data_IF_129267810132
#
_entry.id   IF_129267810132
#
_cell.length_a   1.000
_cell.length_b   1.000
_cell.length_c   1.000
_cell.angle_alpha   90.00
_cell.angle_beta   90.00
_cell.angle_gamma   90.00
#
_symmetry.space_group_name_H-M   'P 1'
#
loop_
_entity.id
_entity.type
_entity.pdbx_description
1 polymer ?
#
# COMPACT_ATOMS: atom_id res chain seq x y z
N UNK A 1 6.45 -8.94 -31.70
CA UNK A 1 7.49 -9.03 -30.40
C UNK A 1 7.35 -11.08 -30.46
N UNK A 2 8.59 -10.88 -30.56
CA UNK A 2 8.65 -12.49 -29.74
C UNK A 2 7.88 -12.60 -28.22
N UNK A 3 7.58 -13.89 -28.25
CA UNK A 3 6.96 -14.07 -26.59
C UNK A 3 7.96 -13.94 -25.89
N UNK A 4 7.80 -13.19 -24.50
CA UNK A 4 9.09 -13.23 -23.33
C UNK A 4 8.05 -14.25 -22.57
N UNK A 5 8.87 -15.85 -22.12
CA UNK A 5 8.45 -17.02 -21.86
C UNK A 5 8.41 -16.56 -19.97
N UNK A 6 9.59 -16.09 -19.69
CA UNK A 6 9.98 -15.64 -18.56
C UNK A 6 9.99 -13.60 -18.50
N UNK A 7 9.04 -13.46 -17.43
CA UNK A 7 9.03 -12.08 -17.26
C UNK A 7 9.85 -11.83 -15.92
N UNK A 8 10.58 -10.32 -15.52
CA UNK A 8 10.90 -10.28 -14.71
C UNK A 8 10.23 -8.70 -13.81
N UNK A 9 10.28 -8.76 -12.40
CA UNK A 9 9.69 -7.88 -12.02
C UNK A 9 10.23 -7.88 -10.37
N UNK A 10 9.93 -6.93 -9.74
CA UNK A 10 9.67 -6.76 -8.06
C UNK A 10 8.55 -7.24 -7.62
N UNK A 11 8.32 -7.17 -5.99
CA UNK A 11 6.89 -7.66 -5.35
C UNK A 11 6.37 -5.87 -5.28
N UNK A 12 7.39 -4.81 -4.86
CA UNK A 12 6.67 -3.66 -4.79
C UNK A 12 8.02 -2.54 -4.04
N UNK A 13 7.43 -2.62 -3.39
CA UNK A 13 8.74 -1.77 -2.69
C UNK A 13 9.92 -1.82 -2.84
N UNK A 14 10.50 -0.68 -2.92
CA UNK A 14 11.86 -0.21 -2.67
C UNK A 14 12.57 0.35 -1.95
N UNK A 15 13.80 -0.18 -1.57
CA UNK A 15 14.32 1.28 -0.21
C UNK A 15 14.62 2.58 -0.26
N UNK A 16 13.66 3.15 0.83
CA UNK A 16 14.04 4.20 0.94
C UNK A 16 15.17 5.01 0.67
N UNK A 17 15.61 6.32 0.27
CA UNK A 17 16.72 6.54 -0.31
C UNK A 17 17.02 7.45 1.31
N UNK A 18 17.64 7.62 1.74
CA UNK A 18 18.50 8.37 2.80
C UNK A 18 17.83 9.78 3.39
N UNK A 19 17.52 10.16 2.15
CA UNK A 19 17.30 11.00 2.29
C UNK A 19 15.08 11.83 2.57
N UNK A 20 15.00 10.50 1.72
CA UNK A 20 13.77 10.56 1.47
C UNK A 20 13.21 9.89 3.05
N UNK A 21 13.83 8.79 4.47
CA UNK A 21 13.52 8.19 5.23
C UNK A 21 14.06 9.26 6.17
N UNK A 22 14.78 10.78 6.19
CA UNK A 22 15.22 11.47 6.98
C UNK A 22 13.64 12.29 6.72
N UNK A 23 13.47 13.20 5.58
CA UNK A 23 12.40 13.57 5.31
C UNK A 23 10.86 13.12 5.69
N UNK A 24 10.86 11.78 5.62
CA UNK A 24 9.62 11.27 6.29
C UNK A 24 9.21 11.65 7.69
N UNK A 25 10.25 11.68 8.37
CA UNK A 25 10.45 11.87 9.85
C UNK A 25 10.13 13.34 10.28
N UNK A 26 10.07 14.24 9.45
CA UNK A 26 9.90 15.58 9.27
C UNK A 26 9.36 16.75 8.47
N UNK A 27 8.11 15.57 7.96
CA UNK A 27 7.49 16.26 6.83
C UNK A 27 6.73 17.76 7.30
N UNK A 28 6.57 18.39 8.87
CA UNK A 28 6.49 19.53 9.33
C UNK A 28 6.57 20.51 8.69
N UNK A 29 8.27 20.17 8.22
CA UNK A 29 9.58 21.36 7.96
C UNK A 29 9.28 21.45 6.31
N UNK A 30 8.58 21.04 5.59
CA UNK A 30 8.35 20.71 4.11
C UNK A 30 7.15 21.54 3.77
N UNK A 31 7.22 22.33 2.94
CA UNK A 31 5.88 22.95 2.26
C UNK A 31 4.94 22.00 1.59
N UNK A 32 3.83 21.75 1.06
CA UNK A 32 3.51 20.54 0.28
C UNK A 32 3.95 20.20 -1.09
N UNK A 33 4.42 21.52 -1.92
CA UNK A 33 5.28 21.24 -3.29
C UNK A 33 6.71 20.47 -3.20
N UNK A 34 7.27 20.86 -1.96
CA UNK A 34 8.28 20.37 -1.56
C UNK A 34 8.71 18.41 -1.34
N UNK A 35 7.56 18.45 -0.60
CA UNK A 35 7.15 16.68 -0.48
C UNK A 35 6.18 16.00 -1.79
N UNK A 36 5.55 17.09 -2.49
CA UNK A 36 5.26 16.08 -3.88
C UNK A 36 6.53 16.04 -5.13
N UNK A 37 7.63 17.09 -4.96
CA UNK A 37 8.83 16.65 -5.85
C UNK A 37 9.52 15.79 -5.17
N UNK A 38 9.90 15.70 -3.69
CA UNK A 38 10.21 14.77 -2.80
C UNK A 38 9.94 13.04 -3.09
N UNK A 39 8.49 12.91 -2.90
CA UNK A 39 8.19 11.71 -3.73
C UNK A 39 8.46 11.61 -5.05
N UNK A 40 8.24 12.46 -6.02
CA UNK A 40 8.13 12.22 -7.53
C UNK A 40 9.79 11.64 -7.72
N UNK A 41 10.71 12.68 -7.11
CA UNK A 41 12.40 12.20 -6.89
C UNK A 41 12.69 10.82 -6.79
N UNK A 42 12.22 10.12 -5.54
CA UNK A 42 12.21 9.17 -5.13
C UNK A 42 11.92 7.85 -6.19
N UNK A 43 10.37 8.07 -6.82
CA UNK A 43 9.54 7.28 -7.68
C UNK A 43 10.41 6.73 -9.02
N UNK A 44 11.06 8.52 -9.03
CA UNK A 44 12.30 9.02 -10.39
C UNK A 44 13.46 7.77 -9.82
N UNK A 45 14.10 7.67 -9.13
CA UNK A 45 15.17 7.16 -8.51
C UNK A 45 14.66 5.74 -8.55
N UNK A 46 13.68 4.89 -7.84
CA UNK A 46 13.09 3.68 -8.24
C UNK A 46 13.45 2.95 -9.83
N UNK A 47 12.58 4.04 -10.83
CA UNK A 47 12.13 3.50 -11.66
C UNK A 47 13.37 3.33 -12.60
N UNK A 48 14.23 4.18 -12.39
CA UNK A 48 15.60 4.70 -12.97
C UNK A 48 16.38 3.11 -12.37
N UNK A 49 16.27 2.49 -11.28
CA UNK A 49 16.95 1.26 -10.68
C UNK A 49 16.38 -0.12 -11.90
N UNK A 50 15.07 0.07 -11.62
CA UNK A 50 14.71 -1.16 -12.47
C UNK A 50 14.60 -1.08 -13.73
N UNK A 51 14.97 0.21 -14.73
CA UNK A 51 15.31 0.12 -15.84
C UNK A 51 16.81 -0.17 -16.16
N UNK A 52 17.58 0.73 -15.74
CA UNK A 52 19.09 -0.08 -15.50
C UNK A 52 18.88 -1.66 -15.21
N UNK A 53 18.20 -2.08 -14.24
CA UNK A 53 18.41 -3.95 -14.17
C UNK A 53 17.42 -4.49 -15.31
N UNK A 54 16.98 -3.59 -16.58
CA UNK A 54 16.12 -4.32 -17.40
C UNK A 54 14.92 -5.50 -17.25
N UNK A 55 14.43 -5.02 -16.02
CA UNK A 55 13.22 -5.43 -15.92
C UNK A 55 12.32 -5.33 -16.90
N UNK A 56 11.48 -6.42 -17.09
CA UNK A 56 10.27 -6.29 -17.72
C UNK A 56 8.85 -5.83 -16.92
N UNK A 57 8.76 -5.61 -15.28
CA UNK A 57 7.66 -5.29 -15.14
C UNK A 57 7.72 -4.41 -13.89
N UNK A 58 8.05 -3.33 -13.97
CA UNK A 58 7.97 -2.20 -12.88
C UNK A 58 7.05 -1.49 -12.03
N UNK A 59 7.44 -1.21 -11.09
CA UNK A 59 6.48 -0.20 -10.69
C UNK A 59 6.98 0.76 -9.73
N UNK A 60 6.26 1.86 -8.80
CA UNK A 60 6.70 2.98 -8.84
C UNK A 60 7.49 2.71 -7.40
N UNK A 61 8.04 1.49 -6.80
CA UNK A 61 8.85 1.02 -5.82
C UNK A 61 7.80 1.45 -3.98
N UNK A 62 6.81 1.73 -4.43
CA UNK A 62 5.88 2.02 -3.15
C UNK A 62 6.46 3.55 -2.15
N UNK A 63 7.21 4.09 -3.41
CA UNK A 63 8.33 5.44 -2.72
C UNK A 63 7.28 6.67 -1.50
N UNK A 64 5.81 6.56 -2.06
CA UNK A 64 4.66 7.52 -1.55
C UNK A 64 4.46 6.62 -0.45
N UNK A 65 4.42 6.06 0.31
CA UNK A 65 3.66 5.28 1.36
C UNK A 65 4.62 4.94 2.24
N UNK A 66 4.43 4.53 3.85
CA UNK A 66 5.63 4.40 4.71
C UNK A 66 5.54 3.27 4.76
N UNK A 67 4.17 2.39 4.90
CA UNK A 67 4.53 1.41 4.71
C UNK A 67 3.46 0.52 4.30
N UNK A 68 3.43 -0.86 3.56
CA UNK A 68 2.91 -0.91 2.17
C UNK A 68 1.04 -1.51 2.75
N UNK A 69 0.61 -1.62 4.29
CA UNK A 69 -0.57 -1.43 4.42
C UNK A 69 -1.31 -0.67 5.22
N UNK A 70 -0.53 -0.05 6.15
CA UNK A 70 -0.92 1.11 7.41
C UNK A 70 -0.79 2.40 6.76
N UNK A 71 -0.06 2.89 5.56
CA UNK A 71 -0.47 3.78 4.95
C UNK A 71 -1.92 4.06 4.46
N UNK A 72 -2.83 2.77 3.34
CA UNK A 72 -3.56 2.78 3.46
C UNK A 72 -4.96 3.17 4.54
N UNK A 73 -4.67 3.30 5.49
CA UNK A 73 -5.70 3.57 6.92
C UNK A 73 -6.09 5.15 6.63
N UNK A 74 -5.22 5.60 6.49
CA UNK A 74 -5.69 7.37 6.19
C UNK A 74 -6.60 7.57 5.30
N UNK A 75 -6.52 6.61 4.32
CA UNK A 75 -7.44 6.43 3.29
C UNK A 75 -9.27 6.34 4.13
N UNK A 76 -9.00 5.19 4.56
CA UNK A 76 -10.17 4.82 5.42
C UNK A 76 -11.25 5.78 5.96
N UNK A 77 -12.23 5.53 6.15
CA UNK A 77 -13.49 5.84 6.73
C UNK A 77 -13.57 5.62 7.89
N UNK A 78 -14.51 6.25 8.97
CA UNK A 78 -14.99 5.28 9.49
C UNK A 78 -13.45 5.12 10.92
N UNK A 79 -12.62 5.27 11.06
CA UNK A 79 -11.74 4.91 11.43
C UNK A 79 -11.29 6.06 12.88
N UNK A 80 -11.20 5.59 13.59
CA UNK A 80 -10.85 6.63 14.79
C UNK A 80 -9.44 6.83 15.40
N UNK A 81 -8.63 7.52 16.33
CA UNK A 81 -7.32 7.59 16.62
C UNK A 81 -6.72 6.42 16.77
N UNK A 82 -5.55 5.92 16.00
CA UNK A 82 -4.57 5.07 16.86
C UNK A 82 -4.27 4.49 17.79
N UNK A 83 -4.57 3.52 18.53
CA UNK A 83 -3.53 3.59 20.04
C UNK A 83 -2.46 3.53 19.77
N UNK A 84 -1.76 4.34 20.85
CA UNK A 84 -0.14 4.60 20.70
C UNK A 84 0.57 3.07 20.95
N UNK A 85 2.04 3.01 20.11
CA UNK A 85 2.25 1.34 20.27
C UNK A 85 2.72 1.36 21.57
N UNK A 86 2.36 -0.25 22.00
CA UNK A 86 2.88 -0.87 22.72
C UNK A 86 4.67 -1.02 23.46
N UNK A 87 5.29 -1.27 22.17
CA UNK A 87 6.49 -1.08 22.46
C UNK A 87 7.44 -0.11 21.61
N UNK A 88 8.33 0.96 22.08
CA UNK A 88 9.00 1.75 21.55
C UNK A 88 10.27 1.62 21.69
N UNK A 89 11.08 0.66 21.89
CA UNK A 89 12.27 0.56 21.47
C UNK A 89 12.34 -1.62 20.77
N UNK A 90 13.53 -1.08 20.48
CA UNK A 90 14.26 -2.65 19.76
C UNK A 90 13.68 -2.59 18.50
N UNK A 91 14.10 -3.71 17.59
CA UNK A 91 13.83 -3.93 16.16
C UNK A 91 12.16 -3.74 15.85
N UNK A 92 12.47 -2.93 14.58
CA UNK A 92 11.00 -2.93 14.09
C UNK A 92 10.21 -4.03 14.01
N UNK A 93 8.97 -4.59 14.27
CA UNK A 93 8.34 -5.16 14.59
C UNK A 93 6.80 -4.92 14.75
N UNK A 94 6.26 -5.81 14.52
CA UNK A 94 4.41 -6.06 14.77
C UNK A 94 4.15 -5.20 15.86
N UNK A 95 4.81 -5.55 17.15
CA UNK A 95 4.06 -5.35 18.16
C UNK A 95 4.55 -4.03 18.42
N UNK A 96 5.23 -3.16 17.32
CA UNK A 96 5.38 -1.96 17.72
C UNK A 96 4.77 -1.13 17.17
N UNK A 97 3.48 -1.98 16.16
CA UNK A 97 2.31 -1.02 15.40
C UNK A 97 1.34 -1.02 16.19
N UNK A 98 0.47 0.15 16.11
CA UNK A 98 -0.74 0.28 17.16
C UNK A 98 -2.64 -0.14 16.84
N UNK A 99 -3.00 -0.63 17.22
CA UNK A 99 -4.41 -0.79 17.02
C UNK A 99 -5.41 0.02 16.74
N UNK A 100 -6.42 0.41 15.84
CA UNK A 100 -7.23 1.46 14.99
C UNK A 100 -8.97 1.04 15.40
N UNK A 101 -9.40 1.74 16.59
CA UNK A 101 -10.94 1.60 16.65
C UNK A 101 -11.32 1.91 15.23
N UNK A 102 -12.70 1.15 14.90
CA UNK A 102 -13.45 1.43 14.34
C UNK A 102 -14.65 1.84 15.01
N UNK A 103 -14.75 3.53 14.61
CA UNK A 103 -15.48 4.34 15.38
C UNK A 103 -16.96 4.81 13.90
N UNK A 104 -17.05 4.31 12.66
CA UNK A 104 -18.16 4.23 12.34
C UNK A 104 -18.26 3.17 11.19
N UNK A 105 -18.84 3.71 10.02
CA UNK A 105 -18.81 2.52 8.69
C UNK A 105 -17.45 2.48 8.00
N UNK A 106 -16.93 1.73 7.92
CA UNK A 106 -16.25 1.61 6.89
C UNK A 106 -16.75 1.88 5.38
N UNK A 107 -15.28 2.61 4.57
CA UNK A 107 -15.16 3.19 3.47
C UNK A 107 -14.33 3.39 2.76
N UNK A 108 -13.85 3.81 1.73
CA UNK A 108 -13.14 5.01 1.13
C UNK A 108 -13.36 6.11 0.24
N UNK A 109 -14.60 7.25 0.69
CA UNK A 109 -14.49 8.17 -0.58
C UNK A 109 -14.08 8.46 -1.46
N UNK A 110 -12.46 8.54 -0.95
CA UNK A 110 -11.67 9.20 -1.83
C UNK A 110 -10.83 8.18 -2.90
N UNK A 111 -10.94 6.72 -2.49
CA UNK A 111 -9.98 5.54 -3.10
C UNK A 111 -9.06 5.41 -2.23
N UNK A 112 -8.10 4.65 -2.64
CA UNK A 112 -7.18 3.99 -1.53
C UNK A 112 -6.21 4.54 -2.02
N UNK A 113 -6.34 5.09 -3.07
CA UNK A 113 -4.76 6.37 -3.38
C UNK A 113 -3.65 5.47 -4.58
N UNK A 114 -3.73 3.99 -4.46
CA UNK A 114 -3.18 3.56 -5.71
C UNK A 114 -3.35 3.87 -6.59
N UNK A 115 -4.65 4.29 -7.40
CA UNK A 115 -4.73 4.94 -8.45
C UNK A 115 -3.94 6.38 -8.75
N UNK A 116 -3.53 7.10 -7.52
CA UNK A 116 -2.96 8.19 -7.79
C UNK A 116 -1.13 8.14 -8.06
N UNK A 117 -0.81 6.91 -7.22
CA UNK A 117 0.44 6.58 -7.53
C UNK A 117 0.46 5.87 -9.10
N UNK A 118 -0.51 4.88 -9.53
CA UNK A 118 -0.02 4.56 -10.70
C UNK A 118 -0.48 5.30 -11.51
N UNK A 119 -0.96 6.81 -11.65
CA UNK A 119 -0.89 7.71 -12.54
C UNK A 119 0.40 8.19 -12.40
N UNK A 120 1.13 8.59 -11.11
CA UNK A 120 2.23 8.94 -11.17
C UNK A 120 3.56 7.97 -11.64
N UNK A 121 3.37 7.06 -11.56
CA UNK A 121 4.32 5.91 -12.42
C UNK A 121 4.18 6.01 -14.24
N UNK A 122 2.69 6.02 -14.25
CA UNK A 122 2.19 6.07 -15.40
C UNK A 122 3.05 7.60 -16.72
N UNK A 123 3.20 8.93 -15.65
CA UNK A 123 3.80 10.01 -16.26
C UNK A 123 5.29 10.03 -16.16
N UNK A 124 5.90 8.80 -15.00
CA UNK A 124 7.58 8.79 -14.92
C UNK A 124 8.15 7.72 -15.68
N UNK A 125 7.54 6.51 -15.51
CA UNK A 125 7.98 5.52 -16.15
C UNK A 125 8.16 5.81 -17.80
N UNK A 126 9.55 5.27 -18.52
CA UNK A 126 9.86 5.77 -20.21
C UNK A 126 8.95 4.76 -20.66
N UNK A 127 8.82 4.87 -21.81
CA UNK A 127 8.13 3.33 -22.80
C UNK A 127 8.55 2.65 -22.79
N UNK A 128 7.70 0.77 -22.41
CA UNK A 128 8.28 -0.56 -22.60
C UNK A 128 8.65 -1.39 -21.74
N UNK A 129 8.94 -1.69 -20.59
CA UNK A 129 7.82 -1.55 -19.45
C UNK A 129 6.55 -1.97 -19.42
N UNK A 130 6.16 -3.04 -18.69
CA UNK A 130 4.62 -3.16 -18.25
C UNK A 130 4.56 -2.25 -16.50
N UNK A 131 3.63 -1.77 -16.49
CA UNK A 131 3.57 -1.05 -15.24
C UNK A 131 2.69 -1.85 -14.24
N UNK A 132 2.83 -1.68 -12.96
CA UNK A 132 2.12 -2.46 -11.84
C UNK A 132 1.92 -1.61 -11.27
N UNK A 133 0.91 -1.87 -10.34
CA UNK A 133 0.15 -1.33 -8.93
C UNK A 133 0.12 -2.66 -8.07
N UNK A 134 0.58 -2.22 -6.38
CA UNK A 134 0.10 -3.16 -5.41
C UNK A 134 -0.78 -2.32 -4.89
N UNK A 135 -1.97 -3.19 -4.28
CA UNK A 135 -3.42 -2.88 -3.28
C UNK A 135 -2.89 -3.80 -2.14
N UNK A 136 -3.03 -3.74 -0.53
CA UNK A 136 -3.29 -4.75 0.45
C UNK A 136 -4.30 -5.32 0.10
N UNK A 137 -4.88 -6.51 0.32
CA UNK A 137 -5.67 -7.74 0.52
C UNK A 137 -7.01 -6.64 1.68
N UNK A 138 -7.90 -7.63 1.44
CA UNK A 138 -9.04 -6.81 2.32
C UNK A 138 -8.56 -7.59 3.98
N UNK A 139 -8.00 -8.32 3.62
CA UNK A 139 -7.42 -9.27 5.26
C UNK A 139 -6.35 -9.01 6.13
N UNK A 140 -5.66 -8.31 5.40
CA UNK A 140 -4.24 -7.95 5.41
C UNK A 140 -4.76 -6.31 6.23
N UNK A 141 -5.45 -5.70 5.62
CA UNK A 141 -6.29 -4.20 5.83
C UNK A 141 -7.03 -4.15 7.22
N UNK A 142 -8.08 -5.14 7.76
CA UNK A 142 -8.39 -5.91 8.90
C UNK A 142 -7.68 -6.13 9.96
N UNK A 143 -6.35 -6.39 9.51
CA UNK A 143 -5.68 -7.20 10.81
C UNK A 143 -5.18 -5.94 11.95
N UNK A 144 -5.25 -4.67 11.90
CA UNK A 144 -4.90 -3.70 12.77
C UNK A 144 -6.41 -3.02 13.28
N UNK A 145 -7.41 -3.37 12.80
CA UNK A 145 -8.26 -2.83 13.10
C UNK A 145 -9.13 -3.72 13.99
N UNK A 146 -9.90 -2.84 14.91
CA UNK A 146 -10.28 -3.73 16.27
C UNK A 146 -12.13 -3.96 16.16
N UNK A 147 -12.17 -5.13 16.57
CA UNK A 147 -13.49 -5.50 16.58
C UNK A 147 -14.34 -4.65 17.18
N UNK A 148 -16.07 -4.26 16.89
CA UNK A 148 -16.77 -3.89 17.85
C UNK A 148 -18.48 -4.29 17.61
N UNK A 149 -19.54 -3.43 18.07
CA UNK A 149 -20.89 -3.88 18.07
C UNK A 149 -21.12 -4.41 16.26
N UNK A 150 -20.31 -3.67 15.25
CA UNK A 150 -20.94 -3.71 14.12
C UNK A 150 -20.16 -4.55 13.19
N UNK A 151 -18.84 -4.71 13.83
CA UNK A 151 -17.78 -5.61 13.05
C UNK A 151 -17.44 -6.79 14.06
N UNK A 152 -18.12 -7.49 14.86
CA UNK A 152 -17.85 -8.63 15.68
C UNK A 152 -16.34 -9.50 15.91
N UNK A 153 -15.73 -9.63 14.76
CA UNK A 153 -14.71 -9.80 14.44
C UNK A 153 -14.12 -9.75 13.61
N UNK A 154 -12.92 -9.84 13.31
CA UNK A 154 -11.72 -9.54 12.13
C UNK A 154 -12.39 -10.16 10.65
N UNK A 155 -13.18 -10.93 10.18
CA UNK A 155 -14.20 -11.40 9.16
C UNK A 155 -15.28 -10.66 8.92
N UNK A 156 -15.83 -10.22 10.00
CA UNK A 156 -16.75 -9.38 9.49
C UNK A 156 -16.12 -7.75 9.15
N UNK A 157 -15.46 -7.27 9.56
CA UNK A 157 -14.02 -6.36 9.02
C UNK A 157 -13.71 -6.62 7.70
N UNK A 158 -13.28 -7.88 7.21
CA UNK A 158 -12.82 -8.11 6.11
C UNK A 158 -13.88 -8.01 4.73
N UNK A 159 -14.76 -8.66 5.32
CA UNK A 159 -16.25 -8.60 4.15
C UNK A 159 -16.59 -7.09 4.11
N UNK A 160 -16.57 -5.83 5.14
CA UNK A 160 -16.52 -4.46 5.25
C UNK A 160 -15.66 -3.86 4.37
N UNK A 161 -14.51 -4.41 3.99
CA UNK A 161 -13.19 -4.01 3.34
C UNK A 161 -13.43 -4.22 1.62
N UNK A 162 -14.20 -5.76 1.67
CA UNK A 162 -13.92 -5.91 0.45
C UNK A 162 -14.73 -5.17 -0.86
N UNK A 163 -16.08 -4.53 -0.64
CA UNK A 163 -16.13 -3.59 -1.50
C UNK A 163 -15.15 -2.32 -1.92
N UNK A 164 -14.27 -1.91 -0.84
CA UNK A 164 -13.30 -0.68 -0.88
C UNK A 164 -12.14 -1.36 -1.41
N UNK A 165 -11.62 -2.53 -1.14
CA UNK A 165 -10.51 -3.12 -2.40
C UNK A 165 -11.00 -3.57 -3.58
N UNK A 166 -12.45 -4.03 -3.45
CA UNK A 166 -12.91 -4.16 -4.92
C UNK A 166 -12.58 -2.95 -6.18
N UNK A 167 -12.81 -2.14 -5.65
CA UNK A 167 -13.72 -0.55 -6.17
C UNK A 167 -12.10 -0.10 -6.73
N UNK A 168 -11.21 0.01 -5.77
CA UNK A 168 -9.68 0.62 -6.16
C UNK A 168 -9.17 0.06 -7.49
N UNK A 169 -9.40 -1.84 -7.05
CA UNK A 169 -8.50 -2.73 -8.38
C UNK A 169 -9.92 -2.31 -9.98
N UNK A 170 -10.73 -2.31 -9.75
CA UNK A 170 -11.53 -1.52 -11.10
C UNK A 170 -11.07 -0.32 -11.20
N UNK A 171 -10.85 0.73 -10.51
CA UNK A 171 -10.27 1.76 -10.99
C UNK A 171 -8.99 1.91 -10.91
N UNK A 172 -7.88 1.38 -10.92
CA UNK A 172 -6.74 0.57 -11.58
C UNK A 172 -6.83 0.42 -12.99
N UNK A 173 -7.69 -1.06 -13.21
CA UNK A 173 -7.84 -1.26 -14.42
C UNK A 173 -8.50 -0.26 -15.48
N UNK A 174 -9.46 0.19 -15.02
CA UNK A 174 -9.74 1.78 -15.71
C UNK A 174 -8.74 2.79 -15.83
N UNK A 175 -7.78 3.18 -15.07
CA UNK A 175 -6.79 3.85 -15.41
C UNK A 175 -5.70 3.17 -16.16
N UNK A 176 -5.89 1.56 -16.71
CA UNK A 176 -4.95 1.26 -17.27
C UNK A 176 -3.82 0.14 -17.36
N UNK A 177 -4.08 -0.07 -15.68
CA UNK A 177 -3.14 -0.78 -15.22
C UNK A 177 -3.38 -1.97 -15.60
N UNK A 178 -2.63 -2.94 -16.31
CA UNK A 178 -2.62 -4.47 -16.61
C UNK A 178 -1.98 -5.54 -15.88
N UNK A 179 -1.01 -5.08 -14.96
CA UNK A 179 -0.34 -5.92 -14.17
C UNK A 179 -0.78 -5.60 -12.40
N UNK A 180 -1.61 -6.02 -11.59
CA UNK A 180 -1.91 -5.59 -10.46
C UNK A 180 -1.37 -6.53 -9.31
N UNK A 181 -1.13 -6.75 -8.59
CA UNK A 181 -1.00 -7.44 -6.78
C UNK A 181 -1.90 -7.22 -6.01
N UNK A 182 -2.50 -8.11 -5.37
CA UNK A 182 -2.68 -8.00 -3.95
C UNK A 182 -2.43 -8.57 -2.90
N UNK A 183 -1.72 -7.69 -2.02
CA UNK A 183 -0.76 -8.63 -1.18
C UNK A 183 -1.61 -8.89 0.10
N UNK A 184 -1.69 -10.02 0.19
CA UNK A 184 -2.45 -10.67 1.13
C UNK A 184 -1.66 -12.06 2.71
N UNK A 185 -0.23 -11.18 2.05
CA UNK A 185 0.21 -12.07 3.82
C UNK A 185 -0.51 -12.37 4.89
N UNK A 186 -1.19 -11.95 5.37
CA UNK A 186 -1.99 -12.15 6.88
C UNK A 186 -2.60 -13.72 6.55
N UNK A 187 -2.72 -14.10 5.54
CA UNK A 187 -3.79 -15.13 5.05
C UNK A 187 -2.78 -16.29 5.37
N UNK A 188 -1.16 -16.49 5.16
CA UNK A 188 -0.13 -17.42 5.48
C UNK A 188 0.06 -17.16 7.53
N UNK A 189 0.07 -16.22 7.82
CA UNK A 189 0.00 -15.60 9.27
C UNK A 189 -1.05 -15.91 10.55
N UNK A 190 -2.66 -15.79 9.78
CA UNK A 190 -3.74 -15.56 10.32
C UNK A 190 -4.59 -17.37 10.44
N UNK A 191 -4.51 -17.43 8.78
CA UNK A 191 -5.66 -18.74 8.76
C UNK A 191 -6.11 -19.59 9.30
N UNK A 192 -4.66 -19.95 9.99
CA UNK A 192 -4.82 -21.49 10.83
C UNK A 192 -5.56 -21.28 12.48
N UNK A 193 -5.97 -19.91 12.53
CA UNK A 193 -6.51 -19.87 13.86
C UNK A 193 -8.33 -19.20 13.43
N UNK A 194 -8.39 -18.73 12.13
CA UNK A 194 -9.24 -18.10 11.47
C UNK A 194 -10.33 -19.32 10.93
N UNK A 195 -10.30 -20.09 10.35
CA UNK A 195 -10.71 -21.47 9.67
C UNK A 195 -12.00 -21.90 10.84
N UNK A 196 -13.25 -21.63 11.28
CA UNK A 196 -14.00 -22.42 11.77
C UNK A 196 -14.61 -23.28 11.41
N UNK A 197 -14.40 -24.75 11.78
CA UNK A 197 -14.79 -25.68 11.03
C UNK A 197 -16.22 -26.39 10.46
#
# INVERSE_FOLDING_TARGET
>A
MQPRPLRTTVIGSYPFPSWLEYASQHLDQFGSDEIAEMQEDAVICAIHDQIAAWLDVITDGDQTRFDFNLSFYGFLDGLGAPEPSRRNFGPPAHDQRGKTPIVGTLGAARGLGAVAEFQRLQRLAPAGPTLKASVPGPYTLSGRLMPNAQYPDRYAITEALIPVVRQELIDLVTAGCTELTVDEPSMSCYAYSEDPD
#
